data_IF_037840108979
#
_entry.id   IF_037840108979
#
_cell.length_a   1.000
_cell.length_b   1.000
_cell.length_c   1.000
_cell.angle_alpha   90.00
_cell.angle_beta   90.00
_cell.angle_gamma   90.00
#
_symmetry.space_group_name_H-M   'P 1'
#
loop_
_entity.id
_entity.type
_entity.pdbx_description
1 polymer ?
#
# COMPACT_ATOMS: atom_id res chain seq x y z
N UNK A 1 13.01 -31.11 -9.88
CA UNK A 1 12.40 -30.42 -8.95
C UNK A 1 11.21 -29.70 -8.89
N UNK A 2 9.99 -30.49 -8.47
CA UNK A 2 8.86 -29.66 -8.98
C UNK A 2 7.94 -29.02 -7.50
N UNK A 3 7.68 -27.60 -7.77
CA UNK A 3 6.74 -27.14 -6.25
C UNK A 3 5.19 -27.73 -6.28
N UNK A 4 5.13 -28.06 -5.44
CA UNK A 4 3.66 -29.30 -5.45
C UNK A 4 3.19 -28.35 -4.32
N UNK A 5 1.62 -27.85 -4.49
CA UNK A 5 0.86 -27.23 -3.71
C UNK A 5 0.18 -28.58 -2.36
N UNK A 6 0.93 -28.12 -1.32
CA UNK A 6 0.37 -28.77 -0.09
C UNK A 6 -1.13 -28.86 -0.11
N UNK A 7 -2.09 -30.57 0.01
CA UNK A 7 -3.66 -30.61 0.22
C UNK A 7 -3.71 -30.21 1.42
N UNK A 8 -3.29 -29.80 2.53
CA UNK A 8 -3.46 -29.62 3.70
C UNK A 8 -1.91 -28.57 4.59
N UNK A 9 -2.76 -27.69 5.03
CA UNK A 9 -1.24 -27.15 5.53
C UNK A 9 -1.60 -27.78 7.01
N UNK A 10 0.12 -27.63 6.92
CA UNK A 10 0.16 -28.48 8.91
C UNK A 10 -0.05 -27.05 9.89
N UNK A 11 -0.60 -27.67 10.55
CA UNK A 11 -0.33 -26.12 11.85
C UNK A 11 0.83 -26.13 12.66
N UNK A 12 1.68 -26.97 12.29
CA UNK A 12 3.09 -26.76 12.53
C UNK A 12 3.42 -25.57 12.02
N UNK A 13 3.48 -25.78 10.35
CA UNK A 13 3.99 -24.89 9.84
C UNK A 13 3.89 -23.83 9.66
N UNK A 14 2.45 -23.44 9.91
CA UNK A 14 1.60 -22.22 10.07
C UNK A 14 2.43 -21.49 11.07
N UNK A 15 2.69 -21.68 11.86
CA UNK A 15 3.34 -21.49 13.11
C UNK A 15 4.65 -21.27 13.34
N UNK A 16 5.68 -22.36 12.64
CA UNK A 16 6.72 -22.18 12.54
C UNK A 16 7.16 -21.66 11.75
N UNK A 17 6.66 -21.30 10.44
CA UNK A 17 7.62 -20.58 9.37
C UNK A 17 7.27 -19.26 9.33
N UNK A 18 6.59 -18.16 9.94
CA UNK A 18 6.77 -16.95 10.42
C UNK A 18 7.76 -16.94 11.62
N UNK A 19 8.18 -17.58 12.42
CA UNK A 19 8.99 -17.55 13.89
C UNK A 19 10.62 -17.65 12.60
N UNK A 20 10.75 -18.79 11.99
CA UNK A 20 11.64 -19.47 10.91
C UNK A 20 12.08 -17.43 10.07
N UNK A 21 11.03 -16.99 9.81
CA UNK A 21 11.05 -16.02 8.77
C UNK A 21 11.80 -14.86 9.83
N UNK A 22 11.53 -14.64 11.09
CA UNK A 22 11.57 -14.02 11.98
C UNK A 22 13.11 -14.17 12.43
N UNK A 23 13.81 -15.16 12.52
CA UNK A 23 14.70 -15.67 12.81
C UNK A 23 15.66 -15.15 11.32
N UNK A 24 15.45 -16.05 10.32
CA UNK A 24 16.13 -15.51 9.67
C UNK A 24 16.58 -13.61 9.56
N UNK A 25 15.33 -13.11 9.37
CA UNK A 25 15.37 -11.57 9.24
C UNK A 25 15.99 -11.45 10.33
N UNK A 26 16.30 -11.53 11.67
CA UNK A 26 17.35 -11.36 12.39
C UNK A 26 18.72 -11.43 12.57
N UNK A 27 18.91 -12.78 11.71
CA UNK A 27 20.03 -13.11 11.47
C UNK A 27 21.08 -12.33 10.62
N UNK A 28 20.36 -12.24 9.41
CA UNK A 28 20.32 -11.48 8.45
C UNK A 28 20.68 -9.74 8.52
N UNK A 29 19.80 -9.66 9.17
CA UNK A 29 20.02 -7.77 10.01
C UNK A 29 21.32 -7.65 10.76
N UNK A 30 21.17 -8.50 11.95
CA UNK A 30 22.30 -8.78 12.79
C UNK A 30 23.64 -8.39 12.48
N UNK A 31 23.83 -9.46 11.11
CA UNK A 31 25.06 -9.09 10.07
C UNK A 31 25.30 -7.77 9.59
N UNK A 32 24.41 -7.26 9.32
CA UNK A 32 24.18 -6.01 8.57
C UNK A 32 24.72 -4.83 9.20
N UNK A 33 24.13 -5.35 10.46
CA UNK A 33 24.43 -3.98 12.24
C UNK A 33 25.54 -4.20 12.32
N UNK A 34 25.95 -5.19 12.33
CA UNK A 34 27.92 -5.63 12.85
C UNK A 34 28.76 -5.12 11.69
N UNK A 35 28.17 -5.19 10.85
CA UNK A 35 29.53 -4.78 9.69
C UNK A 35 29.33 -2.89 9.39
N UNK A 36 28.26 -2.92 10.10
CA UNK A 36 28.20 -1.07 9.83
C UNK A 36 28.46 -0.97 11.54
N UNK A 37 29.13 -1.54 12.21
CA UNK A 37 29.64 -1.21 13.32
C UNK A 37 29.05 -0.67 14.69
N UNK A 38 27.70 -1.97 14.74
CA UNK A 38 27.12 -0.94 15.42
C UNK A 38 26.40 -2.69 16.69
N UNK A 39 25.65 -1.95 18.01
CA UNK A 39 25.36 -3.00 19.20
C UNK A 39 23.96 -3.77 17.93
N UNK A 40 24.47 -4.74 17.64
CA UNK A 40 23.41 -5.58 17.57
C UNK A 40 22.03 -5.56 18.07
N UNK A 41 22.45 -5.77 19.92
CA UNK A 41 21.23 -6.24 20.93
C UNK A 41 20.59 -5.07 21.15
N UNK A 42 21.12 -3.99 21.29
CA UNK A 42 20.76 -2.75 21.31
C UNK A 42 20.14 -2.73 20.31
N UNK A 43 20.28 -2.59 19.13
CA UNK A 43 19.71 -1.74 17.83
C UNK A 43 18.06 -3.11 17.86
N UNK A 44 18.11 -4.39 18.20
CA UNK A 44 17.11 -4.69 17.93
C UNK A 44 16.21 -4.10 19.52
N UNK A 45 16.50 -4.07 19.88
CA UNK A 45 15.42 -2.75 21.79
C UNK A 45 15.00 -1.45 21.26
N UNK A 46 16.06 -0.80 20.06
CA UNK A 46 15.49 0.03 19.67
C UNK A 46 15.14 0.39 18.23
N UNK A 47 14.43 -0.95 17.80
CA UNK A 47 14.03 -1.13 16.54
C UNK A 47 12.69 -1.70 17.09
N UNK A 48 12.32 -2.29 18.65
CA UNK A 48 10.83 -2.65 18.70
C UNK A 48 10.59 -1.36 19.62
N UNK A 49 11.47 -0.87 20.53
CA UNK A 49 10.50 0.54 20.87
C UNK A 49 10.21 1.81 20.12
N UNK A 50 11.39 1.88 19.41
CA UNK A 50 10.47 2.40 17.89
C UNK A 50 9.42 2.61 17.07
N UNK A 51 9.00 0.87 17.35
CA UNK A 51 7.70 0.74 16.83
C UNK A 51 6.87 0.89 17.81
N UNK A 52 7.10 0.39 18.94
CA UNK A 52 5.85 0.44 20.19
C UNK A 52 5.60 0.68 21.36
N UNK A 53 6.98 1.24 21.69
CA UNK A 53 7.92 1.63 23.13
C UNK A 53 7.17 2.60 23.65
N UNK A 54 6.14 3.68 23.45
CA UNK A 54 6.00 5.13 23.31
C UNK A 54 3.72 4.89 22.52
N UNK A 55 3.45 5.74 23.34
CA UNK A 55 2.26 6.28 22.56
C UNK A 55 2.62 6.87 21.46
N UNK A 56 3.55 7.72 21.49
CA UNK A 56 4.08 8.39 19.96
C UNK A 56 4.71 7.14 19.16
N UNK A 57 5.05 6.33 19.51
CA UNK A 57 5.56 5.65 18.27
C UNK A 57 4.68 4.45 17.96
N UNK A 58 3.81 4.01 18.79
CA UNK A 58 2.08 3.51 18.57
C UNK A 58 1.86 4.05 17.18
N UNK A 59 1.39 5.53 17.80
CA UNK A 59 0.25 6.52 16.83
C UNK A 59 1.27 6.63 15.73
N UNK A 60 2.96 6.70 15.85
CA UNK A 60 3.37 6.47 14.01
C UNK A 60 3.43 5.47 13.39
N UNK A 61 3.52 4.50 13.61
CA UNK A 61 3.44 2.69 13.46
C UNK A 61 1.65 2.68 12.72
N UNK A 62 0.64 3.21 13.11
CA UNK A 62 -0.54 3.52 12.79
C UNK A 62 -0.85 4.02 11.87
N UNK A 63 -0.24 5.33 11.72
CA UNK A 63 -0.27 6.27 10.54
C UNK A 63 0.23 5.79 9.69
N UNK A 64 1.40 5.72 9.66
CA UNK A 64 1.68 4.96 8.57
C UNK A 64 0.98 3.04 7.94
N UNK A 65 0.27 3.15 8.79
CA UNK A 65 -0.17 1.93 8.28
C UNK A 65 -1.63 1.88 7.43
N UNK A 66 -1.65 3.30 7.65
CA UNK A 66 -3.05 3.91 7.01
C UNK A 66 -3.01 3.20 5.08
N UNK A 67 -2.19 3.94 4.63
CA UNK A 67 -1.71 3.82 3.20
C UNK A 67 -1.24 2.51 3.30
N UNK A 68 -1.12 1.77 3.87
CA UNK A 68 -0.44 0.16 3.56
C UNK A 68 -1.77 -0.60 4.20
N UNK A 69 -2.60 -0.34 4.53
CA UNK A 69 -3.62 -1.05 4.60
C UNK A 69 -4.49 -1.21 3.52
N UNK A 70 -4.56 0.06 2.55
CA UNK A 70 -5.26 0.00 1.69
C UNK A 70 -4.61 0.31 0.35
N UNK A 71 -3.33 0.08 0.01
CA UNK A 71 -2.40 -0.45 -1.00
C UNK A 71 -2.90 -2.04 -0.96
N UNK A 72 -2.69 -2.82 0.20
CA UNK A 72 -2.71 -3.83 0.60
C UNK A 72 -3.82 -5.03 -0.04
N UNK A 73 -4.93 -3.84 0.40
CA UNK A 73 -6.22 -4.17 -0.09
C UNK A 73 -6.75 -4.06 -1.55
N UNK A 74 -5.76 -2.89 -2.20
CA UNK A 74 -5.94 -3.04 -3.71
C UNK A 74 -5.39 -4.12 -4.37
N UNK A 75 -4.02 -4.64 -3.75
CA UNK A 75 -3.15 -5.81 -3.78
C UNK A 75 -4.26 -7.14 -3.69
N UNK A 76 -5.07 -6.72 -2.46
CA UNK A 76 -5.27 -8.35 -2.21
C UNK A 76 -6.82 -8.66 -3.33
N UNK A 77 -7.58 -7.26 -3.26
CA UNK A 77 -8.64 -7.47 -4.27
C UNK A 77 -8.15 -7.31 -6.43
N UNK A 78 -6.93 -7.29 -6.27
CA UNK A 78 -6.68 -7.56 -7.86
C UNK A 78 -6.20 -8.84 -7.64
N UNK A 79 -5.40 -9.56 -7.01
CA UNK A 79 -4.62 -10.99 -6.68
C UNK A 79 -5.93 -12.24 -6.91
N UNK A 80 -7.00 -11.54 -5.96
CA UNK A 80 -7.91 -12.47 -5.95
C UNK A 80 -8.62 -12.41 -7.42
N UNK A 81 -8.35 -12.24 -8.21
CA UNK A 81 -9.02 -11.91 -9.47
C UNK A 81 -8.05 -12.55 -10.92
N UNK A 82 -6.71 -12.86 -10.06
CA UNK A 82 -5.10 -12.96 -10.88
C UNK A 82 -4.68 -11.52 -11.99
N UNK A 83 -5.38 -10.53 -11.33
CA UNK A 83 -5.20 -9.40 -12.08
C UNK A 83 -3.73 -8.88 -11.02
N UNK A 84 -2.91 -9.05 -12.02
CA UNK A 84 -1.19 -8.67 -10.42
C UNK A 84 -1.13 -7.66 -11.13
N UNK A 85 -1.70 -6.29 -10.20
CA UNK A 85 -1.69 -5.29 -10.07
C UNK A 85 -0.35 -4.84 -9.41
N UNK A 86 0.87 -4.32 -9.98
CA UNK A 86 2.14 -3.83 -9.56
C UNK A 86 2.20 -2.87 -9.33
N UNK A 87 1.21 -1.73 -10.47
CA UNK A 87 1.13 -0.19 -10.08
C UNK A 87 0.44 0.38 -8.79
N UNK A 88 0.25 -0.51 -8.28
CA UNK A 88 -0.16 0.98 -7.17
C UNK A 88 0.53 1.69 -6.15
N UNK A 89 1.76 1.73 -6.94
CA UNK A 89 2.75 2.94 -6.44
C UNK A 89 2.03 4.36 -7.81
N UNK A 90 2.14 3.79 -8.78
CA UNK A 90 1.56 5.16 -9.64
C UNK A 90 0.11 5.30 -9.59
N UNK A 91 -0.51 4.15 -8.72
CA UNK A 91 -1.99 4.47 -8.87
C UNK A 91 -2.25 5.86 -7.26
N UNK A 92 -1.17 5.52 -6.10
CA UNK A 92 -1.39 6.77 -5.09
C UNK A 92 -1.13 7.59 -5.32
N UNK A 93 0.05 7.92 -6.48
CA UNK A 93 0.16 9.31 -6.86
C UNK A 93 -0.92 10.13 -7.61
N UNK A 94 -1.50 9.19 -8.37
CA UNK A 94 -2.65 9.87 -9.24
C UNK A 94 -3.30 9.99 -8.57
N UNK A 95 -3.54 9.34 -7.54
CA UNK A 95 -5.21 9.47 -6.30
C UNK A 95 -4.48 11.24 -5.65
N UNK A 96 -2.76 11.54 -5.04
CA UNK A 96 -2.52 12.18 -3.98
C UNK A 96 -2.43 13.43 -5.14
N UNK A 97 -1.64 13.68 -6.62
CA UNK A 97 -2.43 14.46 -7.77
C UNK A 97 -3.65 15.41 -7.78
N UNK A 98 -4.62 14.18 -7.94
CA UNK A 98 -6.07 14.44 -7.92
C UNK A 98 -6.66 15.59 -6.92
N UNK A 99 -6.43 14.97 -5.69
CA UNK A 99 -6.79 15.35 -4.55
C UNK A 99 -6.10 16.65 -4.43
N UNK A 100 -4.93 17.20 -4.64
CA UNK A 100 -4.39 18.72 -4.11
C UNK A 100 -4.59 19.07 -5.38
N UNK A 101 -5.25 18.72 -6.60
CA UNK A 101 -5.70 19.57 -7.84
C UNK A 101 -7.48 20.13 -7.68
N UNK A 102 -7.82 18.96 -6.90
CA UNK A 102 -9.60 19.63 -6.43
C UNK A 102 -8.97 20.35 -5.38
N UNK A 103 -8.58 20.18 -3.87
CA UNK A 103 -8.18 20.58 -2.78
C UNK A 103 -7.58 22.18 -3.52
N UNK A 104 -7.08 22.23 -4.19
CA UNK A 104 -6.56 23.80 -4.64
C UNK A 104 -7.54 24.36 -5.35
N UNK A 105 -8.51 23.52 -5.84
CA UNK A 105 -9.85 24.89 -6.28
C UNK A 105 -10.45 26.14 -5.32
N UNK A 106 -10.16 25.53 -3.95
CA UNK A 106 -10.22 26.02 -2.64
C UNK A 106 -10.16 27.62 -3.04
N UNK A 107 -8.90 27.93 -3.35
CA UNK A 107 -7.45 28.59 -2.82
C UNK A 107 -7.65 29.89 -4.07
N UNK A 108 -7.99 29.51 -5.27
CA UNK A 108 -7.75 30.45 -6.57
C UNK A 108 -8.80 30.32 -7.32
N UNK A 109 -9.97 30.46 -7.29
CA UNK A 109 -11.11 30.35 -8.58
C UNK A 109 -12.14 31.61 -7.93
N UNK A 110 -11.89 31.99 -6.59
CA UNK A 110 -12.81 33.27 -6.58
C UNK A 110 -14.04 32.66 -5.83
N UNK A 111 -14.38 30.86 -5.60
CA UNK A 111 -15.56 30.60 -5.70
C UNK A 111 -15.09 29.56 -4.44
N UNK A 112 -15.64 30.14 -2.95
CA UNK A 112 -15.50 29.91 -1.99
C UNK A 112 -16.07 28.36 -2.16
N UNK A 113 -15.51 27.05 -2.25
CA UNK A 113 -15.98 25.98 -1.88
C UNK A 113 -16.56 25.77 -0.18
N UNK A 114 -17.77 25.05 0.23
CA UNK A 114 -17.72 24.62 1.21
C UNK A 114 -17.33 22.91 1.57
N UNK A 115 -15.71 23.17 2.13
CA UNK A 115 -15.14 21.72 2.98
C UNK A 115 -16.28 20.52 2.80
N UNK A 116 -16.79 20.93 3.65
CA UNK A 116 -18.07 19.51 3.28
C UNK A 116 -18.64 19.01 1.84
N UNK A 117 -18.38 19.83 0.59
CA UNK A 117 -18.74 19.67 -0.33
C UNK A 117 -17.16 18.85 -0.84
N UNK A 118 -16.27 19.96 -0.70
CA UNK A 118 -14.83 19.72 -1.75
C UNK A 118 -13.92 18.25 -0.70
N UNK A 119 -14.10 18.18 0.09
CA UNK A 119 -14.06 16.99 0.66
C UNK A 119 -14.08 15.66 0.06
N UNK A 120 -15.08 15.38 0.51
CA UNK A 120 -16.03 14.14 -0.61
C UNK A 120 -15.78 14.10 -2.07
N UNK A 121 -15.38 15.56 -2.75
CA UNK A 121 -15.47 15.60 -4.00
C UNK A 121 -13.79 15.32 -4.46
N UNK A 122 -12.71 15.69 -3.54
CA UNK A 122 -11.27 15.12 -3.53
C UNK A 122 -11.36 13.39 -3.49
N UNK A 123 -11.62 13.00 -2.65
CA UNK A 123 -11.54 11.67 -2.16
C UNK A 123 -12.42 10.96 -3.01
N UNK A 124 -13.35 11.32 -3.95
CA UNK A 124 -14.19 10.69 -5.17
C UNK A 124 -12.90 10.62 -6.11
N UNK A 125 -11.91 11.93 -6.47
CA UNK A 125 -11.62 12.31 -7.46
C UNK A 125 -10.36 11.67 -7.88
N UNK A 126 -9.73 11.20 -6.03
CA UNK A 126 -8.26 10.57 -6.22
C UNK A 126 -8.71 9.19 -6.22
N UNK A 127 -9.97 8.48 -5.73
CA UNK A 127 -10.20 7.19 -6.15
C UNK A 127 -10.30 6.72 -7.49
N UNK A 128 -10.83 7.75 -8.37
CA UNK A 128 -10.95 7.58 -9.98
C UNK A 128 -10.07 8.09 -10.50
N UNK A 129 -8.79 8.79 -10.29
CA UNK A 129 -7.41 9.08 -10.90
C UNK A 129 -6.74 8.03 -11.03
N UNK A 130 -6.63 6.88 -9.34
CA UNK A 130 -6.23 6.05 -9.48
C UNK A 130 -6.69 4.32 -10.31
N UNK A 131 -8.54 4.59 -10.08
CA UNK A 131 -8.88 3.49 -10.97
C UNK A 131 -9.05 3.45 -12.14
N UNK A 132 -8.80 5.07 -12.91
CA UNK A 132 -8.63 5.08 -14.02
C UNK A 132 -7.32 4.55 -15.02
N UNK A 133 -6.39 5.30 -13.69
CA UNK A 133 -4.58 4.60 -13.81
C UNK A 133 -4.78 2.95 -14.56
N UNK A 134 -5.18 2.24 -13.76
CA UNK A 134 -5.31 0.91 -13.46
C UNK A 134 -6.25 0.09 -14.83
N UNK A 135 -7.39 1.36 -14.91
CA UNK A 135 -8.41 0.43 -16.31
C UNK A 135 -7.52 0.35 -17.37
N UNK A 136 -6.45 1.42 -17.71
CA UNK A 136 -5.56 1.13 -19.12
C UNK A 136 -4.95 -0.27 -19.35
N UNK A 137 -4.14 -0.98 -18.65
CA UNK A 137 -3.23 -2.14 -18.07
C UNK A 137 -4.34 -3.28 -18.16
N UNK A 138 -5.61 -3.04 -17.52
CA UNK A 138 -6.85 -4.29 -17.20
C UNK A 138 -7.38 -4.54 -18.15
N UNK A 139 -7.64 -3.07 -18.99
CA UNK A 139 -8.58 -4.06 -20.83
C UNK A 139 -7.10 -4.31 -21.67
N UNK A 140 -6.15 -3.96 -21.07
CA UNK A 140 -5.20 -4.34 -22.44
C UNK A 140 -5.05 -6.00 -22.39
N UNK A 141 -4.84 -5.86 -20.75
CA UNK A 141 -4.94 -7.81 -20.44
C UNK A 141 -5.98 -8.52 -20.90
N UNK A 142 -7.18 -8.00 -20.65
CA UNK A 142 -8.45 -8.65 -20.72
C UNK A 142 -9.14 -8.63 -21.98
N UNK A 143 -8.80 -7.93 -23.29
CA UNK A 143 -9.11 -8.23 -24.71
C UNK A 143 -7.88 -8.12 -25.35
N UNK A 144 -6.23 -7.81 -24.89
CA UNK A 144 -5.43 -7.83 -26.08
C UNK A 144 -4.23 -9.03 -25.78
N UNK A 145 -4.44 -9.57 -24.23
CA UNK A 145 -3.82 -10.43 -23.60
C UNK A 145 -2.44 -10.21 -22.99
N UNK A 146 -2.85 -8.64 -23.03
CA UNK A 146 -0.72 -8.35 -22.89
C UNK A 146 -0.69 -8.49 -21.21
N UNK A 147 0.84 -8.60 -21.11
CA UNK A 147 1.11 -8.77 -19.30
C UNK A 147 0.63 -7.80 -19.06
N UNK A 148 -0.05 -7.82 -17.88
CA UNK A 148 -0.08 -6.33 -16.70
C UNK A 148 1.22 -6.09 -15.67
N UNK A 149 1.50 -7.31 -15.55
CA UNK A 149 2.73 -7.12 -14.55
C UNK A 149 3.46 -6.02 -15.14
N UNK A 150 4.32 -6.17 -16.79
CA UNK A 150 5.18 -5.46 -16.99
C UNK A 150 4.25 -4.41 -17.45
N UNK A 151 3.14 -3.62 -17.77
CA UNK A 151 2.31 -2.83 -17.88
C UNK A 151 2.09 -1.53 -17.00
N UNK A 152 1.92 -2.31 -16.17
CA UNK A 152 1.30 -1.56 -14.70
C UNK A 152 2.98 -1.27 -13.74
N UNK A 153 3.74 -2.43 -14.16
CA UNK A 153 5.07 -1.79 -13.47
C UNK A 153 5.53 -0.42 -14.08
N UNK A 154 5.67 -0.50 -15.65
CA UNK A 154 6.12 0.72 -16.49
C UNK A 154 5.10 2.30 -15.84
N UNK A 155 3.88 1.66 -16.05
CA UNK A 155 2.99 2.94 -15.58
C UNK A 155 3.37 3.60 -14.30
N UNK A 156 4.05 3.34 -13.43
CA UNK A 156 4.75 4.12 -12.43
C UNK A 156 5.90 4.79 -12.08
N UNK A 157 7.21 4.33 -12.94
CA UNK A 157 7.56 5.08 -13.77
C UNK A 157 7.50 6.28 -14.66
N UNK A 158 6.23 6.20 -15.31
CA UNK A 158 5.53 7.02 -16.32
C UNK A 158 5.05 7.94 -15.07
N UNK A 159 4.18 7.37 -13.90
CA UNK A 159 3.52 8.57 -13.02
C UNK A 159 4.47 9.24 -12.05
N UNK A 160 5.79 8.78 -11.61
CA UNK A 160 6.91 9.33 -11.13
C UNK A 160 7.07 10.26 -12.25
N UNK A 161 7.58 10.38 -13.24
CA UNK A 161 7.98 11.70 -14.15
C UNK A 161 6.73 12.34 -14.24
N UNK A 162 5.68 11.99 -14.44
CA UNK A 162 4.48 13.02 -14.44
C UNK A 162 4.47 13.88 -13.52
N UNK A 163 4.65 13.06 -12.36
CA UNK A 163 4.37 13.94 -10.65
C UNK A 163 5.64 14.88 -10.72
N UNK A 164 6.96 14.58 -11.38
CA UNK A 164 7.87 15.45 -11.37
C UNK A 164 7.81 16.65 -11.96
N UNK A 165 6.90 16.16 -13.40
CA UNK A 165 6.48 17.37 -14.38
C UNK A 165 5.77 18.44 -14.16
N UNK A 166 4.82 18.05 -13.25
CA UNK A 166 3.63 18.84 -12.67
C UNK A 166 3.98 19.54 -11.58
N UNK A 167 5.23 19.17 -10.68
CA UNK A 167 5.51 19.94 -9.39
C UNK A 167 6.74 20.48 -9.75
N UNK A 168 7.29 20.74 -11.01
CA UNK A 168 7.95 21.71 -11.30
C UNK A 168 7.14 22.68 -12.68
N UNK A 169 6.23 22.00 -12.73
CA UNK A 169 5.25 22.98 -13.27
C UNK A 169 3.98 23.65 -12.88
N UNK A 170 2.91 23.20 -13.38
CA UNK A 170 1.69 24.10 -13.21
C UNK A 170 1.46 23.51 -11.57
N UNK A 171 1.54 22.62 -11.01
CA UNK A 171 1.23 22.45 -9.73
C UNK A 171 2.76 22.92 -8.48
N UNK A 172 3.41 23.19 -8.86
CA UNK A 172 4.17 23.69 -8.43
C UNK A 172 4.03 25.09 -7.35
N UNK A 173 4.41 24.80 -6.47
CA UNK A 173 4.44 25.94 -4.99
C UNK A 173 4.98 26.63 -5.13
N UNK A 174 4.72 28.34 -5.45
CA UNK A 174 5.45 29.58 -5.61
C UNK A 174 6.14 29.73 -4.06
N UNK A 175 5.87 29.23 -2.87
CA UNK A 175 6.10 29.63 -1.70
C UNK A 175 7.74 28.69 -1.66
N UNK A 176 7.62 27.73 -2.41
CA UNK A 176 8.62 26.49 -1.70
C UNK A 176 10.02 26.62 -1.92
N UNK A 177 10.67 28.12 -2.82
CA UNK A 177 11.67 28.05 -2.58
C UNK A 177 12.94 27.23 -3.47
N UNK A 178 11.78 26.79 -4.42
CA UNK A 178 12.32 25.97 -5.63
C UNK A 178 12.53 24.76 -5.21
N UNK A 179 11.92 24.54 -4.01
CA UNK A 179 11.75 22.59 -3.79
C UNK A 179 10.40 22.05 -4.69
N UNK A 180 10.76 20.78 -5.23
CA UNK A 180 9.64 20.19 -6.32
C UNK A 180 8.52 19.74 -4.86
N UNK A 181 7.84 21.08 -4.77
CA UNK A 181 6.32 20.36 -4.03
C UNK A 181 5.00 21.06 -4.76
N UNK A 182 3.89 20.51 -4.60
CA UNK A 182 2.35 20.92 -4.80
C UNK A 182 2.05 22.11 -3.62
N UNK A 183 1.49 23.00 -4.03
CA UNK A 183 0.83 23.96 -3.30
C UNK A 183 0.29 22.58 -1.82
N UNK A 184 0.01 23.24 -0.32
CA UNK A 184 -0.62 22.49 -0.25
C UNK A 184 -1.91 22.56 0.03
N UNK A 185 -2.51 21.49 0.64
CA UNK A 185 -4.54 21.85 1.42
C UNK A 185 -4.03 22.54 2.35
N UNK A 186 -5.76 23.00 2.14
CA UNK A 186 -6.32 24.30 3.00
C UNK A 186 -6.19 23.32 4.38
N UNK A 187 -6.25 23.64 5.57
CA UNK A 187 -6.28 23.23 6.78
C UNK A 187 -7.87 22.66 7.12
N UNK A 188 -8.83 23.39 6.63
CA UNK A 188 -10.42 22.53 6.47
C UNK A 188 -10.45 21.40 5.86
N UNK A 189 -9.66 20.93 4.95
CA UNK A 189 -9.43 19.91 4.25
C UNK A 189 -8.53 18.26 4.62
N UNK A 190 -7.76 19.15 5.96
CA UNK A 190 -6.77 18.24 6.21
C UNK A 190 -7.60 17.22 7.37
N UNK A 191 -7.67 15.56 6.93
CA UNK A 191 -7.78 14.93 8.64
C UNK A 191 -7.40 15.22 10.36
N UNK A 192 -9.01 14.81 10.32
CA UNK A 192 -8.62 15.34 11.86
C UNK A 192 -8.15 14.22 12.39
N UNK A 193 -7.38 14.86 13.53
CA UNK A 193 -6.07 14.19 14.44
C UNK A 193 -6.89 13.15 15.42
N UNK A 194 -7.00 12.12 15.75
CA UNK A 194 -7.36 11.08 16.63
C UNK A 194 -6.68 11.18 17.99
N UNK A 195 -5.21 11.44 18.25
CA UNK A 195 -4.76 11.61 18.92
C UNK A 195 -4.09 13.22 19.51
N UNK A 196 -4.37 14.19 19.88
CA UNK A 196 -3.47 15.27 20.03
C UNK A 196 -2.09 15.12 20.23
N UNK A 197 -1.57 16.64 19.63
CA UNK A 197 0.22 16.12 19.86
C UNK A 197 1.00 15.23 18.66
N UNK A 198 0.17 14.30 18.03
CA UNK A 198 0.86 13.18 17.58
C UNK A 198 -0.34 13.44 15.65
N UNK A 199 0.44 12.11 14.65
CA UNK A 199 -0.19 12.56 13.25
C UNK A 199 -1.01 11.50 13.46
N UNK A 200 -1.50 10.77 13.87
CA UNK A 200 -2.75 9.79 14.00
C UNK A 200 -4.28 10.28 13.99
N UNK A 201 -4.48 10.11 12.18
CA UNK A 201 -5.09 11.08 11.84
C UNK A 201 -6.86 9.66 11.65
N UNK A 202 -7.68 10.43 11.48
CA UNK A 202 -9.14 9.73 10.92
C UNK A 202 -9.17 9.19 9.98
N UNK A 203 -8.11 9.31 9.03
CA UNK A 203 -7.81 7.82 7.86
C UNK A 203 -7.51 6.45 8.56
N UNK A 204 -7.36 6.40 9.55
CA UNK A 204 -7.50 5.20 9.92
C UNK A 204 -8.78 4.64 10.27
N UNK A 205 -9.70 4.93 10.35
CA UNK A 205 -10.55 4.82 10.72
C UNK A 205 -11.79 4.65 9.33
N UNK A 206 -11.11 5.12 8.52
CA UNK A 206 -11.44 5.09 6.85
C UNK A 206 -10.73 3.69 6.56
N UNK A 207 -9.61 3.67 6.74
CA UNK A 207 -9.21 2.26 6.21
C UNK A 207 -9.17 1.49 6.61
N UNK A 208 -9.97 1.16 8.11
CA UNK A 208 -10.17 0.30 8.81
C UNK A 208 -11.88 -0.27 8.04
N UNK A 209 -12.57 0.94 7.81
CA UNK A 209 -14.31 0.55 7.38
C UNK A 209 -14.03 0.17 5.87
N UNK A 210 -12.95 1.17 5.14
CA UNK A 210 -12.68 0.26 3.91
C UNK A 210 -12.59 -1.35 4.10
N UNK A 211 -11.27 -1.43 5.12
CA UNK A 211 -11.14 -3.46 4.95
C UNK A 211 -12.66 -4.28 5.09
N UNK A 212 -13.40 -3.93 6.11
CA UNK A 212 -14.60 -4.45 6.45
C UNK A 212 -15.82 -4.35 4.99
N UNK A 213 -15.40 -3.31 4.22
CA UNK A 213 -16.48 -3.26 2.85
C UNK A 213 -15.86 -4.05 2.07
N UNK A 214 -14.65 -4.24 1.90
CA UNK A 214 -13.69 -4.96 0.75
C UNK A 214 -13.97 -6.66 1.56
N UNK A 215 -13.67 -6.46 2.89
CA UNK A 215 -14.53 -8.41 3.83
C UNK A 215 -15.70 -8.35 3.16
N UNK A 216 -16.33 -7.65 3.21
CA UNK A 216 -18.10 -7.67 3.23
C UNK A 216 -18.26 -8.15 1.54
N UNK A 217 -18.14 -7.50 0.73
CA UNK A 217 -17.87 -7.80 -0.92
C UNK A 217 -17.30 -9.06 -1.45
N UNK A 218 -16.01 -9.25 -0.65
CA UNK A 218 -15.73 -10.40 -1.03
C UNK A 218 -16.13 -11.53 -0.56
N UNK A 219 -17.04 -11.21 0.77
CA UNK A 219 -17.21 -13.09 1.45
C UNK A 219 -18.85 -13.21 1.30
N UNK A 220 -19.42 -11.99 0.99
CA UNK A 220 -21.24 -11.81 1.15
C UNK A 220 -21.84 -11.41 0.08
N UNK A 221 -20.86 -11.00 -1.34
CA UNK A 221 -21.67 -10.31 -2.84
C UNK A 221 -21.62 -10.98 -4.21
N UNK A 222 -22.13 -11.24 -4.57
CA UNK A 222 -22.53 -11.93 -6.15
C UNK A 222 -20.93 -11.46 -6.97
N UNK A 223 -20.76 -10.12 -6.61
CA UNK A 223 -19.40 -9.45 -7.46
C UNK A 223 -18.30 -10.26 -6.76
N UNK A 224 -18.28 -10.28 -5.25
CA UNK A 224 -16.85 -11.13 -4.76
C UNK A 224 -17.02 -12.57 -5.41
N UNK A 225 -17.77 -13.33 -5.35
CA UNK A 225 -18.19 -14.96 -5.77
C UNK A 225 -17.04 -14.45 -7.52
N UNK A 226 -18.01 -13.40 -7.83
CA UNK A 226 -17.34 -13.49 -9.51
C UNK A 226 -15.98 -13.22 -9.51
N UNK A 227 -15.57 -12.72 -8.69
CA UNK A 227 -14.11 -12.40 -8.36
C UNK A 227 -13.52 -13.12 -8.07
N UNK A 228 -13.75 -14.15 -7.45
CA UNK A 228 -12.84 -15.59 -6.66
C UNK A 228 -13.16 -16.39 -7.99
N UNK A 229 -13.87 -16.77 -8.90
CA UNK A 229 -14.16 -17.60 -9.58
C UNK A 229 -13.39 -17.40 -10.68
N UNK A 230 -13.31 -16.25 -11.29
CA UNK A 230 -12.52 -15.91 -12.89
C UNK A 230 -11.31 -15.89 -12.06
N UNK A 231 -10.37 -15.56 -10.96
CA UNK A 231 -9.40 -15.95 -10.33
C UNK A 231 -8.92 -17.17 -10.33
N UNK A 232 -10.08 -18.18 -9.97
CA UNK A 232 -9.72 -19.59 -9.92
C UNK A 232 -9.44 -20.43 -11.52
N UNK A 233 -10.30 -19.92 -12.31
CA UNK A 233 -10.40 -20.30 -13.86
C UNK A 233 -11.12 -19.56 -14.75
N UNK A 234 -10.32 -18.44 -15.35
CA UNK A 234 -11.59 -17.49 -15.93
C UNK A 234 -11.81 -18.11 -17.16
N UNK A 235 -11.71 -19.28 -17.56
CA UNK A 235 -11.72 -19.83 -18.69
C UNK A 235 -13.34 -20.93 -18.43
N UNK A 236 -13.34 -21.48 -17.04
CA UNK A 236 -14.12 -22.16 -16.67
C UNK A 236 -15.72 -21.49 -16.08
N UNK A 237 -15.23 -20.08 -15.37
CA UNK A 237 -15.90 -18.73 -15.38
C UNK A 237 -16.88 -18.24 -16.40
N UNK A 238 -16.29 -18.05 -17.51
CA UNK A 238 -16.59 -17.98 -18.80
C UNK A 238 -17.36 -18.68 -19.13
N UNK A 239 -17.66 -20.29 -19.09
CA UNK A 239 -18.42 -21.03 -19.75
C UNK A 239 -19.62 -21.54 -18.86
N UNK A 240 -19.06 -21.02 -16.96
CA UNK A 240 -20.60 -20.51 -16.71
C UNK A 240 -20.89 -19.59 -16.74
N UNK A 241 -20.86 -18.86 -17.27
CA UNK A 241 -21.91 -17.22 -18.03
C UNK A 241 -21.21 -16.14 -17.08
N UNK A 242 -20.22 -16.70 -16.31
CA UNK A 242 -19.68 -15.00 -15.39
C UNK A 242 -18.94 -14.03 -16.50
N UNK A 243 -19.52 -12.77 -16.96
CA UNK A 243 -18.72 -11.94 -17.47
C UNK A 243 -17.27 -11.51 -17.01
N UNK A 244 -16.82 -12.22 -17.35
CA UNK A 244 -14.55 -12.05 -16.78
C UNK A 244 -14.29 -10.84 -17.40
N UNK A 245 -14.55 -10.16 -18.61
CA UNK A 245 -14.23 -8.81 -18.82
C UNK A 245 -14.37 -7.44 -18.07
N UNK A 246 -16.07 -7.42 -17.64
CA UNK A 246 -16.66 -6.61 -16.61
C UNK A 246 -16.27 -6.75 -15.35
N UNK A 247 -15.81 -8.43 -14.98
CA UNK A 247 -15.10 -8.70 -14.04
C UNK A 247 -13.72 -8.15 -13.55
N UNK A 248 -12.79 -8.21 -14.48
CA UNK A 248 -11.58 -7.42 -14.37
C UNK A 248 -11.50 -6.01 -14.56
N UNK A 249 -12.44 -5.29 -15.24
CA UNK A 249 -12.85 -3.93 -15.20
C UNK A 249 -13.14 -3.17 -13.67
N UNK A 250 -14.46 -4.19 -12.96
CA UNK A 250 -14.85 -4.01 -11.36
C UNK A 250 -13.81 -4.01 -10.90
N UNK A 251 -12.72 -5.10 -10.61
CA UNK A 251 -11.90 -5.81 -10.21
C UNK A 251 -10.52 -4.21 -10.10
N UNK A 252 -10.29 -3.97 -11.25
CA UNK A 252 -10.16 -2.87 -12.10
C UNK A 252 -10.16 -1.41 -11.28
N UNK A 253 -11.10 -1.03 -11.60
CA UNK A 253 -11.40 0.16 -10.49
C UNK A 253 -11.58 0.13 -9.18
N UNK A 254 -11.98 -1.21 -8.34
CA UNK A 254 -11.66 -1.35 -7.14
C UNK A 254 -10.17 -1.10 -6.51
N UNK A 255 -9.61 -1.63 -6.79
CA UNK A 255 -7.94 -1.86 -6.89
C UNK A 255 -7.68 -0.57 -7.05
N UNK A 256 -7.80 0.43 -8.23
CA UNK A 256 -6.92 1.15 -8.75
C UNK A 256 -7.55 2.24 -7.57
N UNK A 257 -8.69 2.40 -6.92
CA UNK A 257 -9.45 3.20 -6.37
C UNK A 257 -8.83 3.19 -5.14
N UNK A 258 -9.06 2.33 -4.21
CA UNK A 258 -8.18 2.19 -3.06
C UNK A 258 -7.13 2.76 -3.36
N UNK A 259 -5.96 2.58 -4.02
CA UNK A 259 -4.65 2.52 -4.24
C UNK A 259 -5.01 4.48 -4.23
N UNK A 260 -5.74 4.73 -4.92
CA UNK A 260 -5.93 6.48 -4.94
C UNK A 260 -5.88 6.92 -3.83
N UNK A 261 -6.97 6.12 -3.23
CA UNK A 261 -7.41 6.59 -1.75
C UNK A 261 -6.66 6.53 -1.12
N UNK A 262 -5.52 5.85 -1.24
CA UNK A 262 -4.26 5.90 -0.38
C UNK A 262 -3.74 6.84 -0.35
N UNK A 263 -3.45 7.84 -1.52
CA UNK A 263 -2.56 8.68 -1.85
C UNK A 263 -3.18 10.06 -1.60
N UNK A 264 -4.94 10.28 -1.22
CA UNK A 264 -5.23 11.48 -0.75
C UNK A 264 -5.27 11.16 0.52
N UNK A 265 -5.76 10.11 1.07
CA UNK A 265 -5.71 9.92 2.75
C UNK A 265 -4.19 10.15 3.29
N UNK A 266 -3.17 10.07 2.29
CA UNK A 266 -1.47 10.42 2.77
C UNK A 266 -1.48 11.96 2.86
N UNK A 267 -2.02 12.45 1.76
CA UNK A 267 -1.74 14.01 1.70
C UNK A 267 -2.73 14.50 2.94
N UNK A 268 -4.22 14.35 2.76
CA UNK A 268 -5.12 15.06 3.73
C UNK A 268 -4.66 14.95 5.17
N UNK A 269 -4.01 13.90 5.57
CA UNK A 269 -3.39 13.30 6.64
C UNK A 269 -2.09 13.47 7.49
N UNK A 270 -1.42 13.36 6.53
CA UNK A 270 0.30 13.30 7.07
C UNK A 270 1.37 14.80 5.86
N UNK A 271 1.17 14.68 5.23
CA UNK A 271 1.58 15.85 4.07
C UNK A 271 1.10 17.05 4.10
N UNK A 272 0.04 16.79 3.78
CA UNK A 272 -0.60 18.29 2.98
C UNK A 272 -0.27 18.77 1.76
N UNK A 273 0.66 18.36 1.28
CA UNK A 273 1.09 17.96 -0.54
C UNK A 273 1.85 16.84 -0.82
N UNK A 274 2.17 17.48 -2.28
CA UNK A 274 2.79 15.89 -2.74
C UNK A 274 4.26 16.54 -3.16
N UNK A 275 4.98 15.12 -2.97
CA UNK A 275 5.95 15.90 -3.20
C UNK A 275 6.93 13.98 -4.06
N UNK A 276 8.26 13.90 -4.77
CA UNK A 276 8.30 12.73 -5.59
C UNK A 276 8.67 11.60 -4.02
N UNK A 277 8.87 11.88 -2.87
CA UNK A 277 9.03 11.24 -2.25
C UNK A 277 7.95 10.97 -0.68
N UNK A 278 7.08 10.88 -0.77
CA UNK A 278 5.90 11.44 -0.06
C UNK A 278 5.32 9.76 0.16
N UNK A 279 5.48 8.78 -0.84
CA UNK A 279 5.55 7.75 -1.05
C UNK A 279 7.30 6.53 -0.14
N UNK A 280 7.37 6.28 0.63
CA UNK A 280 8.85 4.83 0.84
C UNK A 280 8.29 3.98 -0.21
N UNK A 281 7.50 3.55 -1.43
CA UNK A 281 7.31 2.31 -1.95
C UNK A 281 5.66 1.82 -1.45
N UNK A 282 4.67 2.66 -0.84
CA UNK A 282 3.74 2.26 -0.64
C UNK A 282 2.79 1.29 -1.25
N UNK A 283 3.28 1.35 -2.49
CA UNK A 283 2.24 0.48 -3.42
C UNK A 283 2.94 -0.72 -3.21
N UNK A 284 4.44 -0.85 -3.71
CA UNK A 284 5.20 -2.35 -3.32
C UNK A 284 4.83 -2.80 -2.03
N UNK A 285 5.26 -2.59 -1.16
CA UNK A 285 4.69 -3.02 0.17
C UNK A 285 3.51 -3.60 0.36
N UNK A 286 2.56 -3.11 -0.37
CA UNK A 286 1.00 -3.41 0.00
C UNK A 286 1.08 -4.79 -0.80
N UNK A 287 1.37 -5.29 -2.01
CA UNK A 287 1.42 -6.50 -2.55
C UNK A 287 2.33 -7.50 -1.65
N UNK A 288 3.13 -7.29 -0.66
CA UNK A 288 4.01 -8.36 0.54
C UNK A 288 2.78 -8.24 1.75
N UNK A 289 2.00 -7.28 1.90
CA UNK A 289 0.69 -7.43 2.89
C UNK A 289 -0.18 -8.49 2.29
N UNK A 290 -0.98 -8.09 1.21
CA UNK A 290 -1.44 -8.57 0.54
C UNK A 290 -1.16 -10.43 0.40
N UNK A 291 -0.18 -10.19 0.70
CA UNK A 291 0.88 -11.76 0.34
C UNK A 291 0.58 -12.33 1.75
N UNK A 292 1.16 -11.90 2.54
CA UNK A 292 1.48 -11.70 3.67
C UNK A 292 -0.19 -12.38 4.42
N UNK A 293 -1.29 -11.43 4.14
CA UNK A 293 -2.57 -11.72 4.48
C UNK A 293 -3.04 -12.71 3.74
N UNK A 294 -2.73 -13.82 3.02
CA UNK A 294 -3.36 -14.44 2.13
C UNK A 294 -4.27 -14.34 1.35
N UNK A 295 -4.34 -12.78 0.78
CA UNK A 295 -5.33 -12.17 0.26
C UNK A 295 -6.19 -11.80 0.97
N UNK A 296 -6.42 -12.08 2.16
CA UNK A 296 -7.53 -11.63 3.65
C UNK A 296 -7.48 -10.56 4.01
N UNK A 297 -8.97 -9.42 3.56
CA UNK A 297 -9.07 -7.84 3.81
C UNK A 297 -8.94 -8.16 4.76
N UNK A 298 -9.30 -8.31 6.13
CA UNK A 298 -9.25 -8.64 7.75
C UNK A 298 -7.56 -8.86 7.91
N UNK A 299 -6.84 -9.34 7.33
CA UNK A 299 -5.43 -10.04 7.33
C UNK A 299 -4.60 -9.03 6.86
N UNK A 300 -4.96 -8.07 6.10
CA UNK A 300 -4.60 -7.02 5.57
C UNK A 300 -4.40 -5.54 6.41
N UNK A 301 -4.98 -5.80 7.46
CA UNK A 301 -5.13 -4.52 8.08
C UNK A 301 -4.04 -5.16 9.41
N UNK A 302 -4.12 -6.29 10.01
CA UNK A 302 -2.61 -7.01 11.03
C UNK A 302 -1.75 -7.15 10.04
N UNK A 303 -1.85 -7.37 9.09
CA UNK A 303 0.11 -7.53 8.15
C UNK A 303 0.34 -5.80 8.02
N UNK A 304 -0.56 -4.86 7.62
CA UNK A 304 0.12 -3.68 7.35
C UNK A 304 0.07 -2.71 8.84
N UNK A 305 -0.01 -3.21 9.78
CA UNK A 305 0.48 -2.75 11.16
C UNK A 305 1.80 -3.26 11.40
N UNK A 306 1.78 -4.60 11.26
CA UNK A 306 3.05 -5.39 11.37
C UNK A 306 4.11 -4.25 10.48
N UNK A 307 3.99 -4.40 9.13
CA UNK A 307 4.73 -3.71 8.11
C UNK A 307 5.47 -2.63 8.36
N UNK A 308 4.30 -1.38 8.83
CA UNK A 308 4.20 -0.48 9.80
C UNK A 308 5.22 -0.33 10.89
N UNK A 309 5.20 -0.86 11.62
CA UNK A 309 5.91 -0.88 12.41
C UNK A 309 7.28 -1.71 12.48
N UNK A 310 7.74 -2.83 11.39
CA UNK A 310 9.19 -2.28 11.01
C UNK A 310 9.39 -1.55 10.22
N UNK A 311 9.19 -0.98 9.68
CA UNK A 311 9.46 0.37 8.82
C UNK A 311 9.64 1.69 9.72
N UNK A 312 8.58 1.99 11.05
CA UNK A 312 8.69 2.97 11.70
C UNK A 312 10.13 2.80 12.61
N UNK A 313 9.90 1.25 13.46
CA UNK A 313 11.03 0.78 14.20
C UNK A 313 12.57 1.34 13.52
N UNK A 314 12.74 0.60 12.17
CA UNK A 314 13.74 0.74 11.40
C UNK A 314 14.35 2.13 11.36
N UNK A 315 13.83 2.79 11.40
CA UNK A 315 14.03 4.26 11.21
C UNK A 315 14.12 5.16 12.38
N UNK A 316 13.72 4.72 13.60
CA UNK A 316 14.01 4.92 15.22
C UNK A 316 15.32 4.47 15.46
N UNK A 317 15.63 3.34 14.47
CA UNK A 317 17.20 2.37 15.21
C UNK A 317 17.83 3.53 14.47
N UNK A 318 17.56 3.64 13.14
CA UNK A 318 18.66 4.24 12.34
C UNK A 318 19.20 5.93 13.01
N UNK A 319 17.97 6.37 13.25
CA UNK A 319 18.43 7.09 14.01
C UNK A 319 19.14 7.48 15.39
N UNK A 320 18.74 6.56 16.09
CA UNK A 320 19.21 6.67 17.49
C UNK A 320 20.60 5.73 17.27
N UNK A 321 21.05 5.05 16.71
CA UNK A 321 22.47 4.27 16.55
C UNK A 321 23.36 5.16 15.39
N UNK A 322 22.46 5.75 14.64
CA UNK A 322 23.71 6.61 13.38
C UNK A 322 24.04 5.94 12.46
N UNK A 323 23.63 4.89 12.19
CA UNK A 323 23.01 4.17 11.02
C UNK A 323 22.90 4.19 9.92
N UNK A 324 23.33 4.36 8.88
CA UNK A 324 22.28 4.78 7.76
C UNK A 324 21.21 4.39 7.37
N UNK A 325 20.38 5.52 6.84
CA UNK A 325 18.86 4.94 6.60
C UNK A 325 18.30 3.92 5.56
N UNK A 326 19.68 4.03 4.70
CA UNK A 326 19.32 2.95 3.52
C UNK A 326 19.67 1.55 4.31
N UNK A 327 20.32 1.79 5.36
CA UNK A 327 20.58 -0.12 6.25
C UNK A 327 18.78 -0.37 6.36
N UNK A 328 18.71 0.75 6.88
CA UNK A 328 17.34 0.18 7.92
C UNK A 328 15.95 -0.55 6.70
N UNK A 329 16.32 0.76 5.35
CA UNK A 329 15.63 0.30 4.05
C UNK A 329 16.03 -1.54 3.99
N UNK A 330 17.12 -1.89 3.98
CA UNK A 330 17.98 -3.26 3.60
C UNK A 330 16.77 -4.02 4.48
N UNK A 331 16.99 -3.82 5.47
CA UNK A 331 16.65 -4.53 6.58
C UNK A 331 15.36 -5.19 6.21
N UNK A 332 14.38 -4.10 6.14
CA UNK A 332 12.81 -3.62 6.12
C UNK A 332 12.76 -4.82 4.66
N UNK A 333 13.37 -4.75 3.91
CA UNK A 333 13.33 -5.34 2.53
C UNK A 333 13.74 -6.74 2.75
N UNK A 334 14.67 -7.19 3.64
CA UNK A 334 15.19 -8.72 4.15
C UNK A 334 13.72 -9.05 4.08
N UNK A 335 13.37 -8.42 5.60
CA UNK A 335 11.85 -9.01 6.57
C UNK A 335 11.08 -9.62 5.83
N UNK A 336 10.46 -8.16 4.77
CA UNK A 336 9.61 -8.81 3.70
C UNK A 336 9.44 -9.96 3.50
N UNK A 337 11.05 -9.75 2.60
CA UNK A 337 11.51 -11.11 1.78
C UNK A 337 11.56 -12.38 2.06
N UNK A 338 11.86 -12.45 3.59
CA UNK A 338 11.86 -13.70 4.42
C UNK A 338 10.32 -14.00 5.19
N UNK A 339 9.35 -13.43 4.69
CA UNK A 339 8.09 -14.08 5.52
C UNK A 339 7.28 -13.90 4.07
N UNK A 340 7.94 -13.21 2.58
CA UNK A 340 6.87 -13.78 1.68
C UNK A 340 7.82 -15.55 1.42
N UNK A 341 9.08 -15.74 1.31
CA UNK A 341 9.54 -17.29 0.92
C UNK A 341 9.24 -17.84 2.73
N UNK A 342 9.03 -17.60 3.11
CA UNK A 342 7.98 -18.56 4.51
C UNK A 342 6.63 -18.60 4.02
N UNK A 343 6.12 -17.49 3.67
CA UNK A 343 4.56 -18.08 3.49
C UNK A 343 4.88 -19.19 2.27
N UNK A 344 5.62 -18.67 1.59
CA UNK A 344 5.74 -20.02 0.21
C UNK A 344 5.76 -21.67 0.31
N UNK A 345 6.71 -21.82 1.45
CA UNK A 345 7.38 -22.85 2.21
C UNK A 345 5.96 -23.59 2.93
N UNK A 346 5.02 -22.95 3.55
CA UNK A 346 4.07 -23.02 3.96
C UNK A 346 2.97 -23.82 3.37
N UNK A 347 2.97 -23.05 1.90
CA UNK A 347 1.99 -23.50 0.77
C UNK A 347 2.32 -24.84 0.27
N UNK A 348 3.63 -24.48 -0.35
CA UNK A 348 4.03 -25.78 -1.12
C UNK A 348 5.64 -26.37 -0.74
N UNK A 349 5.41 -27.66 -1.52
CA UNK A 349 6.54 -28.34 -1.31
C UNK A 349 7.20 -28.70 -2.06
N UNK A 350 8.74 -29.00 -1.72
CA UNK A 350 9.57 -29.52 -2.61
C UNK A 350 9.44 -31.06 -3.21
N UNK A 351 8.78 -31.29 -4.14
CA UNK A 351 9.10 -32.84 -4.88
C UNK A 351 10.43 -32.89 -5.55
N UNK A 352 11.20 -34.13 -4.86
CA UNK A 352 12.25 -34.76 -5.89
C UNK A 352 11.97 -35.37 -7.13
#
# INVERSE_FOLDING_TARGET
MRLEKRPQVSHAALLLAPVAAVLFTLAVSGLLVLWAGAPVGRTYVLLAQGAFGSVFALTETLTRAVPLILTGLAAAVAFRAHLYNIGAEGQLYAGALAAVAVGGLHGGTGMEWSPYVLFPLMMLAAALAGALWLLGPALMKARLGVDEVVTTLLLNFVMLLLVSALLDGPMKDPMAMGWPQSVALQGDLELAKLVPQTRLHTGLLWALALALLVWGLMARTVAGFRIRAVGANARAAAFAGVPVTRTVVLVALLSGGLAGLAGAIEVAGRTSYVTLDMSPGYGYSGIVIAMLAGLNPLGVVAAAIFVAGVLVGADSMSRAVGVPTYLADVIVATSLLAVLVAALFTQYRVRR
#
